data_IF_955611539855
#
_entry.id   IF_955611539855
#
_cell.length_a   1.000
_cell.length_b   1.000
_cell.length_c   1.000
_cell.angle_alpha   90.00
_cell.angle_beta   90.00
_cell.angle_gamma   90.00
#
_symmetry.space_group_name_H-M   'P 1'
#
loop_
_entity.id
_entity.type
_entity.pdbx_description
1 polymer ?
#
# COMPACT_ATOMS: atom_id res chain seq x y z
N UNK A 1 -13.64 25.52 -1.95
CA UNK A 1 -14.50 24.30 -1.53
C UNK A 1 -13.30 23.56 -1.21
N UNK A 2 -13.93 22.64 0.33
CA UNK A 2 -13.10 21.57 0.71
C UNK A 2 -13.61 20.00 0.00
N UNK A 3 -12.61 19.22 -1.05
CA UNK A 3 -13.20 18.55 -1.84
C UNK A 3 -11.27 17.89 -1.37
N UNK A 4 -11.76 16.18 -2.05
CA UNK A 4 -10.25 15.70 -2.07
C UNK A 4 -9.12 16.17 -3.50
N UNK A 5 -9.77 16.80 -3.97
CA UNK A 5 -9.10 17.36 -5.47
C UNK A 5 -8.29 19.04 -4.91
N UNK A 6 -8.81 19.81 -4.11
CA UNK A 6 -8.22 20.89 -3.41
C UNK A 6 -7.31 20.35 -2.14
N UNK A 7 -8.25 19.41 -1.46
CA UNK A 7 -7.01 19.32 -0.26
C UNK A 7 -5.70 18.43 -1.06
N UNK A 8 -5.58 17.37 -1.77
CA UNK A 8 -4.08 17.02 -2.03
C UNK A 8 -3.76 18.30 -2.95
N UNK A 9 -4.17 18.87 -3.86
CA UNK A 9 -3.54 20.29 -4.34
C UNK A 9 -2.59 20.99 -3.49
N UNK A 10 -3.49 21.17 -2.03
CA UNK A 10 -2.63 22.16 -1.08
C UNK A 10 -1.18 21.46 -0.90
N UNK A 11 -1.66 19.80 -0.46
CA UNK A 11 -0.32 19.36 -0.09
C UNK A 11 0.49 19.47 -1.75
N UNK A 12 0.33 19.27 -2.55
CA UNK A 12 1.20 19.27 -3.74
C UNK A 12 2.22 20.27 -4.24
N UNK A 13 0.92 21.83 -3.47
CA UNK A 13 1.71 22.75 -4.26
C UNK A 13 2.56 23.58 -2.95
N UNK A 14 2.84 23.47 -1.77
CA UNK A 14 3.73 23.43 -0.46
C UNK A 14 4.68 22.76 -0.52
N UNK A 15 5.93 22.87 -0.40
CA UNK A 15 7.12 22.24 -0.28
C UNK A 15 7.75 21.54 0.79
N UNK A 16 7.28 21.61 2.34
CA UNK A 16 7.34 21.18 3.02
C UNK A 16 6.25 20.15 3.46
N UNK A 17 5.01 20.33 3.07
CA UNK A 17 4.07 19.24 2.88
C UNK A 17 4.02 17.96 1.96
N UNK A 18 4.26 18.48 0.41
CA UNK A 18 5.11 18.23 -0.48
C UNK A 18 5.85 17.08 -0.10
N UNK A 19 6.85 17.66 0.74
CA UNK A 19 8.38 16.58 0.92
C UNK A 19 7.90 15.75 2.07
N UNK A 20 7.23 16.49 3.11
CA UNK A 20 6.83 15.07 4.37
C UNK A 20 5.75 13.74 3.50
N UNK A 21 4.88 14.60 2.28
CA UNK A 21 4.17 13.26 2.01
C UNK A 21 4.54 12.23 1.32
N UNK A 22 5.59 12.88 0.16
CA UNK A 22 6.51 11.95 -0.71
C UNK A 22 7.47 11.21 0.58
N UNK A 23 7.92 11.28 1.74
CA UNK A 23 8.60 11.07 2.48
C UNK A 23 8.11 9.74 3.61
N UNK A 24 6.94 9.55 3.64
CA UNK A 24 5.93 8.62 4.08
C UNK A 24 5.56 7.46 3.05
N UNK A 25 5.49 7.68 1.82
CA UNK A 25 5.13 7.51 0.68
C UNK A 25 6.10 6.41 0.66
N UNK A 26 7.67 7.52 0.16
CA UNK A 26 8.68 6.31 -0.29
C UNK A 26 9.43 5.29 0.70
N UNK A 27 9.05 5.92 2.43
CA UNK A 27 9.29 4.85 3.42
C UNK A 27 8.56 3.45 3.44
N UNK A 28 7.07 3.68 3.09
CA UNK A 28 6.52 2.93 3.34
C UNK A 28 6.58 1.93 1.70
N UNK A 29 7.08 2.15 0.48
CA UNK A 29 6.80 1.68 -0.63
C UNK A 29 8.73 0.78 -0.61
N UNK A 30 9.36 1.57 0.04
CA UNK A 30 10.76 0.28 0.52
C UNK A 30 10.74 -0.40 1.56
N UNK A 31 10.21 0.01 2.65
CA UNK A 31 9.89 -1.37 3.33
C UNK A 31 9.17 -2.86 2.54
N UNK A 32 8.13 -2.74 1.94
CA UNK A 32 7.26 -3.42 1.07
C UNK A 32 8.10 -3.95 0.20
N UNK A 33 9.27 -3.52 -0.48
CA UNK A 33 10.31 -3.75 -1.35
C UNK A 33 10.87 -4.74 -0.22
N UNK A 34 11.63 -4.58 0.56
CA UNK A 34 12.56 -5.13 1.53
C UNK A 34 11.50 -6.99 2.05
N UNK A 35 10.67 -6.14 2.64
CA UNK A 35 9.52 -7.07 2.93
C UNK A 35 9.55 -8.26 2.47
N UNK A 36 9.01 -7.78 1.00
CA UNK A 36 8.65 -8.89 -0.07
C UNK A 36 10.14 -9.95 -0.90
N UNK A 37 11.22 -8.45 -0.87
CA UNK A 37 12.75 -9.57 -0.82
C UNK A 37 12.79 -10.90 -0.44
N UNK A 38 12.85 -10.29 1.30
CA UNK A 38 12.99 -11.40 1.77
C UNK A 38 11.68 -12.87 1.85
N UNK A 39 10.35 -12.43 1.60
CA UNK A 39 9.58 -13.53 1.93
C UNK A 39 9.97 -14.36 0.59
N UNK A 40 10.32 -14.10 -0.49
CA UNK A 40 11.05 -14.23 -1.96
C UNK A 40 12.26 -14.93 -1.35
N UNK A 41 13.34 -15.12 -0.90
CA UNK A 41 14.14 -15.74 -0.08
C UNK A 41 13.66 -16.41 0.63
N UNK A 42 12.94 -16.81 1.07
CA UNK A 42 12.31 -17.78 2.13
C UNK A 42 11.48 -18.23 1.58
N UNK A 43 10.17 -18.59 0.82
CA UNK A 43 9.19 -19.32 -0.49
C UNK A 43 9.70 -20.72 0.22
N UNK A 44 8.68 -21.76 0.77
CA UNK A 44 9.10 -23.15 0.98
C UNK A 44 8.77 -23.94 -0.21
N UNK A 45 9.58 -24.69 -0.66
CA UNK A 45 9.98 -25.53 -1.55
C UNK A 45 8.41 -26.08 -2.41
N UNK A 46 7.30 -25.83 -1.25
CA UNK A 46 5.53 -26.35 -2.30
C UNK A 46 5.32 -25.12 -2.46
N UNK A 47 5.91 -24.53 -2.48
CA UNK A 47 5.37 -23.11 -3.21
C UNK A 47 6.66 -22.12 -3.60
N UNK A 48 7.47 -23.32 -4.55
CA UNK A 48 8.29 -22.12 -5.08
C UNK A 48 8.22 -21.51 -6.23
N UNK A 49 7.52 -22.15 -6.87
CA UNK A 49 6.73 -21.50 -8.01
C UNK A 49 6.09 -19.62 -8.39
N UNK A 50 5.54 -19.35 -6.82
CA UNK A 50 5.75 -18.08 -6.51
C UNK A 50 6.95 -16.98 -6.20
N UNK A 51 8.20 -17.48 -6.07
CA UNK A 51 9.39 -16.90 -5.67
C UNK A 51 9.46 -15.62 -6.65
N UNK A 52 9.34 -15.79 -7.94
CA UNK A 52 9.59 -15.41 -9.23
C UNK A 52 8.52 -13.37 -9.57
N UNK A 53 7.19 -13.86 -8.78
CA UNK A 53 5.92 -13.13 -8.84
C UNK A 53 6.01 -12.60 -7.44
N UNK A 54 6.77 -12.93 -6.04
CA UNK A 54 6.97 -12.02 -4.99
C UNK A 54 8.26 -11.38 -5.00
N UNK A 55 9.15 -11.38 -5.65
CA UNK A 55 10.64 -11.14 -6.73
C UNK A 55 10.21 -9.78 -7.17
N UNK A 56 9.26 -10.12 -8.04
CA UNK A 56 8.69 -8.72 -9.40
C UNK A 56 7.29 -7.62 -8.12
N UNK A 57 6.94 -8.15 -7.14
CA UNK A 57 6.18 -7.49 -6.63
C UNK A 57 6.89 -6.67 -5.91
N UNK A 58 8.14 -6.95 -4.51
CA UNK A 58 9.09 -6.20 -4.15
C UNK A 58 9.91 -4.98 -4.91
N UNK A 59 10.37 -5.56 -6.28
CA UNK A 59 11.03 -4.80 -7.31
C UNK A 59 9.94 -3.79 -7.69
N UNK A 60 8.56 -3.74 -8.10
CA UNK A 60 7.92 -3.03 -7.95
C UNK A 60 7.62 -1.74 -6.89
N UNK A 61 7.38 -2.11 -5.74
CA UNK A 61 7.71 -1.11 -4.47
C UNK A 61 8.72 -0.80 -4.32
N UNK A 62 9.90 -1.08 -4.44
CA UNK A 62 10.91 -0.58 -4.56
C UNK A 62 11.22 0.59 -5.65
N UNK A 63 11.13 0.23 -6.74
CA UNK A 63 10.78 1.11 -7.90
C UNK A 63 9.48 2.75 -7.12
N UNK A 64 8.26 1.95 -7.13
CA UNK A 64 7.36 3.15 -6.38
C UNK A 64 8.33 4.02 -4.94
N UNK A 65 8.90 3.37 -4.55
CA UNK A 65 9.58 4.32 -3.13
C UNK A 65 10.70 5.33 -4.02
N UNK A 66 11.55 4.78 -5.16
CA UNK A 66 12.56 5.61 -6.03
C UNK A 66 11.83 6.90 -6.78
N UNK A 67 10.36 6.60 -7.04
CA UNK A 67 9.64 7.22 -8.17
C UNK A 67 9.11 8.83 -7.17
N UNK A 68 8.96 8.43 -5.47
CA UNK A 68 8.93 9.33 -4.83
C UNK A 68 10.37 9.89 -4.57
N UNK A 69 11.41 9.39 -3.67
CA UNK A 69 12.39 9.79 -4.27
C UNK A 69 12.72 11.14 -5.80
N UNK A 70 12.77 10.60 -6.71
CA UNK A 70 12.94 11.21 -7.65
C UNK A 70 11.83 12.50 -7.67
N UNK A 71 10.70 12.72 -7.60
CA UNK A 71 9.53 13.29 -6.80
C UNK A 71 10.36 14.30 -6.38
N UNK A 72 11.08 14.29 -4.81
CA UNK A 72 11.73 15.14 -3.98
C UNK A 72 12.82 15.53 -5.03
N UNK A 73 13.66 14.95 -5.08
CA UNK A 73 14.96 15.41 -5.82
C UNK A 73 14.29 16.70 -7.13
N UNK A 74 13.64 16.04 -7.93
CA UNK A 74 12.99 16.92 -9.15
C UNK A 74 12.61 18.68 -8.29
N UNK A 75 12.36 18.41 -7.23
CA UNK A 75 11.89 19.85 -6.56
C UNK A 75 12.83 20.31 -5.67
N UNK A 76 13.74 20.07 -5.59
CA UNK A 76 15.34 20.01 -5.03
C UNK A 76 15.19 20.15 -2.82
N UNK A 77 14.13 19.04 -3.08
CA UNK A 77 14.04 18.89 -1.48
C UNK A 77 14.55 17.50 -1.11
N UNK A 78 14.96 17.17 0.17
CA UNK A 78 15.68 16.51 1.14
C UNK A 78 14.35 15.81 1.43
N UNK A 79 14.62 14.24 2.13
CA UNK A 79 13.56 13.20 2.30
C UNK A 79 13.77 14.02 4.14
N UNK A 80 12.16 13.68 4.79
CA UNK A 80 12.00 14.30 5.62
C UNK A 80 12.27 12.71 6.45
N UNK A 81 12.48 13.24 8.26
CA UNK A 81 11.91 12.22 9.05
C UNK A 81 10.44 11.50 9.07
N UNK A 82 10.11 10.75 8.71
CA UNK A 82 8.69 10.01 9.09
C UNK A 82 8.32 9.98 10.05
N UNK A 83 7.19 10.62 10.75
CA UNK A 83 6.54 10.38 11.96
C UNK A 83 5.99 9.04 12.22
N UNK A 84 6.50 8.54 13.33
CA UNK A 84 6.18 7.47 13.49
C UNK A 84 4.85 6.73 13.72
N UNK A 85 3.56 8.02 13.76
CA UNK A 85 1.98 7.87 13.37
C UNK A 85 1.72 7.85 12.35
N UNK A 86 2.83 8.09 11.53
CA UNK A 86 2.30 8.05 9.98
C UNK A 86 3.00 6.60 9.18
N UNK A 87 3.35 5.92 10.15
CA UNK A 87 4.09 4.79 9.45
C UNK A 87 3.39 3.94 9.34
N UNK A 88 2.62 3.48 8.22
CA UNK A 88 1.60 2.76 8.35
C UNK A 88 1.85 0.96 8.26
N UNK A 89 2.98 0.57 7.22
CA UNK A 89 3.42 -0.70 8.10
C UNK A 89 4.11 -0.85 9.10
N UNK A 90 4.29 -0.31 9.93
CA UNK A 90 5.05 -0.36 11.50
C UNK A 90 3.82 -0.34 12.08
N UNK A 91 2.98 0.00 11.84
CA UNK A 91 1.62 0.36 12.47
C UNK A 91 1.03 -1.30 12.20
N UNK A 92 0.47 -2.09 11.41
CA UNK A 92 -0.01 -3.06 10.76
C UNK A 92 0.89 -3.79 11.61
N UNK A 93 2.36 -4.15 11.59
CA UNK A 93 2.93 -5.32 12.58
C UNK A 93 2.39 -4.99 14.18
N UNK A 94 2.16 -4.08 14.55
CA UNK A 94 2.06 -3.97 15.72
C UNK A 94 0.72 -4.47 16.06
N UNK A 95 -0.76 -4.23 15.29
CA UNK A 95 -1.52 -5.10 14.99
C UNK A 95 -1.43 -6.24 14.52
N UNK A 96 -0.50 -7.10 14.45
CA UNK A 96 -0.20 -8.60 14.54
C UNK A 96 -0.64 -8.95 12.85
N UNK A 97 -0.62 -8.07 12.01
CA UNK A 97 -1.03 -8.03 10.56
C UNK A 97 -0.17 -8.00 9.84
N UNK A 98 0.07 -9.07 8.76
CA UNK A 98 1.22 -9.47 8.03
C UNK A 98 2.64 -10.34 8.28
N UNK A 99 3.48 -10.71 8.04
CA UNK A 99 4.42 -11.65 8.47
C UNK A 99 5.38 -10.38 9.03
N UNK A 100 5.77 -10.82 10.86
CA UNK A 100 6.68 -9.83 11.40
C UNK A 100 7.81 -9.70 10.65
N UNK A 101 8.47 -8.33 11.03
CA UNK A 101 10.03 -8.13 10.97
C UNK A 101 11.26 -9.59 11.17
N UNK A 102 11.09 -9.53 12.91
CA UNK A 102 11.69 -10.62 13.12
C UNK A 102 11.64 -11.83 12.39
N UNK A 103 10.75 -12.60 12.04
CA UNK A 103 10.17 -13.38 11.28
C UNK A 103 11.35 -13.50 9.53
N UNK A 104 11.05 -12.33 9.42
CA UNK A 104 11.88 -11.83 7.81
C UNK A 104 13.02 -11.85 7.73
N UNK A 105 13.83 -11.56 8.97
CA UNK A 105 14.60 -11.00 9.20
C UNK A 105 15.88 -13.00 9.32
N UNK A 106 14.71 -13.63 10.34
CA UNK A 106 15.56 -15.20 9.89
C UNK A 106 15.72 -15.78 8.78
N UNK A 107 16.64 -16.89 8.77
CA UNK A 107 16.91 -17.64 7.05
C UNK A 107 16.11 -18.82 7.60
N UNK A 108 15.42 -19.25 7.99
CA UNK A 108 14.91 -20.40 7.71
C UNK A 108 13.31 -19.75 6.86
N UNK A 109 13.01 -21.07 6.00
CA UNK A 109 12.40 -21.33 5.30
C UNK A 109 10.92 -21.16 5.69
N UNK A 110 10.00 -19.73 5.00
CA UNK A 110 8.05 -19.89 5.48
C UNK A 110 7.60 -21.16 5.72
N UNK A 111 6.79 -21.42 6.50
CA UNK A 111 5.59 -22.20 6.74
C UNK A 111 4.89 -22.34 5.15
N UNK A 112 3.36 -22.74 4.67
CA UNK A 112 2.82 -22.92 3.87
C UNK A 112 1.82 -21.69 4.21
N UNK A 113 1.05 -21.78 5.42
CA UNK A 113 0.41 -20.80 6.40
C UNK A 113 1.35 -19.72 6.21
N UNK A 114 2.80 -18.92 6.59
CA UNK A 114 3.34 -17.56 6.46
C UNK A 114 2.78 -17.31 4.99
N UNK A 115 2.64 -18.41 4.09
CA UNK A 115 2.46 -17.57 2.06
C UNK A 115 1.04 -17.42 2.25
N UNK A 116 -0.20 -18.14 3.05
CA UNK A 116 -1.76 -17.75 2.73
C UNK A 116 -1.59 -16.25 3.84
N UNK A 117 -0.24 -15.99 4.87
CA UNK A 117 -0.58 -15.07 5.87
C UNK A 117 -0.05 -13.43 4.75
N UNK A 118 0.88 -14.14 4.21
CA UNK A 118 1.30 -12.81 3.17
C UNK A 118 0.26 -12.69 2.23
N UNK A 119 -0.09 -13.44 1.42
CA UNK A 119 -0.81 -13.36 0.51
C UNK A 119 -2.38 -12.80 0.57
N UNK A 120 -2.60 -12.73 2.47
CA UNK A 120 -4.26 -12.47 2.53
C UNK A 120 -3.80 -11.02 2.81
N UNK A 121 -2.58 -10.58 3.63
CA UNK A 121 -1.94 -9.52 4.18
C UNK A 121 -2.13 -8.81 3.05
N UNK A 122 -1.21 -9.11 2.09
CA UNK A 122 -1.10 -7.94 0.78
C UNK A 122 -2.07 -7.63 0.12
N UNK A 123 -3.26 -8.77 -0.06
CA UNK A 123 -4.63 -8.27 -1.10
C UNK A 123 -5.44 -7.56 -0.17
N UNK A 124 -5.25 -7.42 1.37
CA UNK A 124 -6.00 -6.82 2.21
C UNK A 124 -5.11 -4.99 1.88
N UNK A 125 -3.95 -4.89 1.63
CA UNK A 125 -3.07 -3.53 1.52
C UNK A 125 -3.51 -3.07 0.06
N UNK A 126 -3.15 -3.99 -0.58
CA UNK A 126 -2.95 -3.87 -2.43
C UNK A 126 -4.37 -3.45 -3.07
N UNK A 127 -5.52 -3.57 -2.06
CA UNK A 127 -6.92 -3.27 -2.34
C UNK A 127 -7.44 -1.65 -1.90
N UNK A 128 -6.24 -1.49 -1.02
CA UNK A 128 -6.09 -0.01 -0.20
C UNK A 128 -5.18 1.06 -1.56
N UNK A 129 -4.48 0.33 -2.33
CA UNK A 129 -3.14 0.91 -2.58
C UNK A 129 -4.36 0.81 -4.10
N UNK A 130 -4.73 0.23 -4.89
CA UNK A 130 -5.39 0.19 -5.86
C UNK A 130 -6.52 1.48 -5.72
N UNK A 131 -7.46 1.58 -4.90
CA UNK A 131 -8.55 2.56 -4.32
C UNK A 131 -7.56 3.73 -4.05
N UNK A 132 -6.88 3.95 -3.26
CA UNK A 132 -6.01 5.33 -3.17
C UNK A 132 -5.78 5.90 -4.65
N UNK A 133 -4.72 4.95 -5.28
CA UNK A 133 -4.20 5.16 -6.67
C UNK A 133 -5.01 6.28 -7.29
N UNK A 134 -6.47 4.97 -7.88
CA UNK A 134 -6.95 5.48 -8.76
C UNK A 134 -8.10 6.86 -8.09
N UNK A 135 -7.95 7.30 -7.20
CA UNK A 135 -8.17 8.34 -6.91
C UNK A 135 -7.48 9.18 -7.58
N UNK A 136 -6.27 9.63 -7.20
CA UNK A 136 -5.11 10.00 -7.25
C UNK A 136 -4.97 10.45 -8.87
N UNK A 137 -4.94 8.83 -9.51
CA UNK A 137 -5.07 9.16 -11.48
C UNK A 137 -6.54 10.15 -11.85
N UNK A 138 -7.39 9.68 -10.92
CA UNK A 138 -9.08 10.66 -11.24
C UNK A 138 -8.77 12.16 -10.94
N UNK A 139 -7.83 12.79 -10.16
CA UNK A 139 -7.54 13.94 -9.96
C UNK A 139 -6.75 14.41 -10.84
N UNK A 140 -5.50 13.95 -10.97
CA UNK A 140 -3.84 13.84 -10.83
C UNK A 140 -3.57 13.79 -12.23
N UNK A 141 -3.87 12.47 -13.06
CA UNK A 141 -3.21 11.93 -14.05
C UNK A 141 -2.65 13.10 -15.56
N UNK A 142 -3.03 14.38 -15.08
CA UNK A 142 -2.77 14.98 -16.42
C UNK A 142 -1.70 16.27 -15.33
N UNK A 143 -1.85 16.23 -14.23
CA UNK A 143 -0.67 16.91 -13.65
C UNK A 143 0.82 16.68 -14.19
N UNK A 144 1.67 17.70 -14.02
CA UNK A 144 3.02 17.66 -14.86
C UNK A 144 3.97 16.89 -14.42
N UNK A 145 3.43 17.23 -13.13
CA UNK A 145 4.87 16.53 -12.03
C UNK A 145 4.37 15.34 -11.70
N UNK A 146 3.12 14.98 -10.84
CA UNK A 146 3.00 14.13 -10.72
C UNK A 146 2.27 12.70 -11.38
N UNK A 147 1.69 13.40 -12.74
CA UNK A 147 0.56 12.45 -13.31
C UNK A 147 1.31 11.19 -14.27
N UNK A 148 2.22 11.26 -14.62
CA UNK A 148 3.55 9.95 -14.62
C UNK A 148 3.44 8.99 -13.58
N UNK A 149 3.50 9.30 -12.66
CA UNK A 149 4.09 8.50 -11.58
C UNK A 149 2.75 8.16 -11.44
N UNK A 150 1.88 8.85 -10.67
CA UNK A 150 0.40 8.29 -10.65
C UNK A 150 0.21 7.24 -10.85
N UNK A 151 -0.15 7.21 -12.66
CA UNK A 151 -0.32 6.09 -13.43
C UNK A 151 0.49 5.00 -13.78
N UNK A 152 2.10 5.06 -13.59
CA UNK A 152 2.32 4.49 -13.20
C UNK A 152 2.41 3.48 -12.37
N UNK A 153 2.11 4.06 -10.86
CA UNK A 153 1.42 3.00 -9.64
C UNK A 153 0.55 2.52 -9.94
N UNK A 154 -0.37 3.48 -9.93
CA UNK A 154 -1.93 2.94 -9.87
C UNK A 154 -1.94 1.87 -11.21
N UNK A 155 -1.38 1.32 -12.01
CA UNK A 155 -1.23 0.28 -12.90
C UNK A 155 -0.52 -1.35 -12.33
N UNK A 156 0.75 -0.76 -11.70
CA UNK A 156 1.38 -1.83 -10.83
C UNK A 156 0.57 -2.48 -9.71
N UNK A 157 0.04 -1.48 -9.22
CA UNK A 157 -1.16 -2.12 -7.45
C UNK A 157 -2.18 -2.93 -8.23
N UNK A 158 -2.59 -2.02 -9.66
CA UNK A 158 -4.02 -2.93 -9.89
C UNK A 158 -3.20 -4.58 -10.09
N UNK A 159 -1.95 -4.72 -10.94
CA UNK A 159 -1.36 -6.16 -11.17
C UNK A 159 -1.17 -6.68 -9.48
N UNK A 160 -0.70 -6.03 -8.54
CA UNK A 160 -0.49 -6.75 -6.99
C UNK A 160 -1.60 -7.02 -6.35
N UNK A 161 -2.47 -6.29 -6.80
CA UNK A 161 -3.99 -6.82 -6.50
C UNK A 161 -4.73 -8.37 -6.98
N UNK A 162 -4.24 -8.04 -8.57
CA UNK A 162 -4.61 -9.24 -9.40
C UNK A 162 -3.83 -10.73 -9.09
N UNK A 163 -2.73 -10.44 -8.73
CA UNK A 163 -1.61 -11.09 -8.56
C UNK A 163 -2.58 -12.14 -7.18
N UNK A 164 -2.34 -11.52 -6.27
CA UNK A 164 -3.17 -11.82 -4.79
C UNK A 164 -4.29 -12.38 -4.81
N UNK A 165 -5.33 -11.76 -5.75
CA UNK A 165 -6.58 -12.68 -5.65
C UNK A 165 -6.27 -14.23 -6.67
N UNK A 166 -5.23 -14.46 -7.77
CA UNK A 166 -5.10 -15.35 -8.24
C UNK A 166 -4.58 -16.50 -7.19
N UNK A 167 -3.75 -15.95 -6.67
CA UNK A 167 -3.02 -16.80 -5.91
C UNK A 167 -4.05 -17.17 -4.55
N UNK A 168 -4.42 -16.37 -3.60
CA UNK A 168 -5.33 -16.76 -2.92
C UNK A 168 -6.55 -17.93 -3.13
N UNK A 169 -7.08 -17.44 -4.79
CA UNK A 169 -7.62 -18.51 -5.25
C UNK A 169 -7.17 -19.82 -5.83
N UNK A 170 -6.01 -20.14 -5.90
CA UNK A 170 -5.29 -21.04 -6.24
C UNK A 170 -5.16 -22.28 -4.52
N UNK A 171 -4.78 -21.30 -3.72
CA UNK A 171 -4.48 -21.88 -2.31
C UNK A 171 -5.67 -22.11 -1.89
N UNK A 172 -6.92 -21.82 -2.16
CA UNK A 172 -7.86 -22.18 -1.57
C UNK A 172 -8.48 -23.76 -2.39
N UNK A 173 -8.35 -23.60 -3.67
CA UNK A 173 -8.87 -24.82 -4.25
C UNK A 173 -7.51 -25.70 -3.84
N UNK A 174 -6.61 -25.59 -3.29
CA UNK A 174 -5.87 -26.78 -2.84
C UNK A 174 -5.98 -26.64 -1.22
N UNK A 175 -7.09 -26.46 -0.71
CA UNK A 175 -7.67 -26.66 0.56
C UNK A 175 -7.36 -25.67 1.76
N UNK A 176 -6.83 -24.44 1.77
CA UNK A 176 -6.40 -23.31 2.72
C UNK A 176 -7.73 -22.17 2.53
N UNK A 177 -8.85 -22.61 1.84
CA UNK A 177 -9.99 -21.91 2.30
C UNK A 177 -10.23 -21.41 3.42
N UNK A 178 -10.63 -22.01 4.40
CA UNK A 178 -11.04 -21.61 5.69
C UNK A 178 -10.31 -20.67 6.07
N UNK A 179 -8.76 -20.98 5.95
CA UNK A 179 -7.33 -19.87 6.57
C UNK A 179 -7.33 -18.76 6.00
N UNK A 180 -7.35 -18.50 4.98
CA UNK A 180 -7.72 -17.22 3.86
C UNK A 180 -8.83 -16.66 4.42
N UNK A 181 -10.24 -17.10 4.20
CA UNK A 181 -11.21 -16.21 5.01
C UNK A 181 -11.15 -15.68 6.36
N UNK A 182 -10.69 -16.47 7.69
CA UNK A 182 -10.01 -16.17 8.30
C UNK A 182 -8.82 -15.13 8.28
N UNK A 183 -8.28 -15.27 8.09
CA UNK A 183 -6.75 -13.93 7.90
C UNK A 183 -7.28 -12.79 7.03
N UNK A 184 -7.96 -12.41 5.97
CA UNK A 184 -8.32 -11.70 5.20
C UNK A 184 -9.28 -10.94 6.37
N UNK A 185 -10.60 -11.70 7.13
CA UNK A 185 -11.12 -10.79 7.96
C UNK A 185 -10.39 -10.35 9.12
N UNK A 186 -9.15 -10.75 9.69
CA UNK A 186 -8.50 -10.33 10.98
C UNK A 186 -7.84 -9.40 10.11
N UNK A 187 -7.41 -9.40 9.25
CA UNK A 187 -6.32 -7.82 8.12
C UNK A 187 -7.23 -6.78 7.96
N UNK A 188 -8.17 -6.90 7.21
CA UNK A 188 -9.01 -6.52 7.06
C UNK A 188 -9.87 -5.30 7.96
N UNK A 189 -9.91 -5.92 9.51
CA UNK A 189 -10.90 -4.89 10.26
C UNK A 189 -9.48 -4.49 11.08
N UNK A 190 -8.34 -5.12 11.26
CA UNK A 190 -7.52 -4.19 11.47
C UNK A 190 -7.04 -3.27 10.71
N UNK A 191 -6.72 -3.97 9.67
CA UNK A 191 -6.28 -2.12 8.24
C UNK A 191 -7.09 -1.21 8.65
N UNK A 192 -8.51 -2.05 8.45
CA UNK A 192 -9.19 -0.31 8.15
C UNK A 192 -9.04 0.68 9.65
N UNK A 193 -8.62 0.05 10.92
CA UNK A 193 -8.46 0.69 11.96
C UNK A 193 -6.96 1.90 11.89
N UNK A 194 -5.99 0.97 11.70
CA UNK A 194 -4.82 1.15 11.48
C UNK A 194 -5.05 2.53 9.94
N UNK A 195 -5.52 2.22 8.68
CA UNK A 195 -5.65 3.07 8.14
C UNK A 195 -6.37 4.48 8.47
N UNK A 196 -7.36 4.73 9.35
CA UNK A 196 -7.92 5.20 10.14
C UNK A 196 -7.09 6.69 10.84
N UNK A 197 -6.68 5.93 12.01
CA UNK A 197 -5.54 6.18 12.95
C UNK A 197 -4.46 7.21 12.10
N UNK A 198 -3.56 6.42 10.91
CA UNK A 198 -2.56 7.29 9.87
C UNK A 198 -3.32 8.17 9.29
N UNK A 199 -4.13 7.63 8.89
CA UNK A 199 -5.46 9.04 7.45
C UNK A 199 -5.26 10.37 8.84
N UNK A 200 -5.53 10.60 10.26
CA UNK A 200 -6.01 11.15 11.16
C UNK A 200 -4.42 11.79 11.46
N UNK A 201 -3.51 11.53 11.47
CA UNK A 201 -2.03 11.73 11.98
C UNK A 201 -1.68 12.23 10.43
N UNK A 202 -1.73 11.89 9.64
CA UNK A 202 -1.21 12.71 8.41
C UNK A 202 -2.00 13.63 8.13
N UNK A 203 -3.29 13.61 8.21
CA UNK A 203 -4.02 15.58 8.21
C UNK A 203 -3.68 15.94 9.38
N UNK A 204 -3.37 15.44 10.09
CA UNK A 204 -2.86 16.56 11.72
C UNK A 204 -1.84 17.01 11.34
N UNK A 205 -0.52 16.59 10.71
CA UNK A 205 0.93 17.00 10.52
C UNK A 205 0.37 17.95 8.92
N UNK A 206 -0.06 17.70 8.12
CA UNK A 206 -0.61 18.27 6.76
C UNK A 206 -1.31 19.60 7.51
N UNK A 207 -2.19 19.41 8.34
CA UNK A 207 -3.19 20.56 8.55
C UNK A 207 -2.11 22.12 9.77
N UNK A 208 -0.69 21.00 10.39
CA UNK A 208 -0.15 22.12 11.12
C UNK A 208 0.96 22.68 10.24
N UNK A 209 1.46 22.04 8.72
CA UNK A 209 2.55 23.05 8.12
C UNK A 209 1.60 23.67 7.08
N UNK A 210 0.24 23.65 6.84
CA UNK A 210 -0.19 24.39 5.72
C UNK A 210 -0.99 25.39 6.41
N UNK A 211 -1.09 25.52 7.94
CA UNK A 211 -1.86 26.42 8.59
C UNK A 211 -3.30 25.93 8.83
N UNK A 212 -3.86 24.93 8.24
CA UNK A 212 -5.50 24.67 8.26
C UNK A 212 -6.37 25.70 9.75
N UNK A 213 -7.37 26.22 9.29
CA UNK A 213 -8.00 26.71 9.81
C UNK A 213 -9.04 25.43 10.90
N UNK A 214 -8.77 25.55 12.64
CA UNK A 214 -9.75 23.84 13.29
C UNK A 214 -10.83 23.81 12.99
N UNK A 215 -11.92 24.49 11.81
CA UNK A 215 -13.07 23.94 11.66
C UNK A 215 -12.98 23.12 10.05
N UNK A 216 -11.97 23.27 9.07
CA UNK A 216 -11.47 22.49 8.61
C UNK A 216 -11.02 21.30 8.79
N UNK A 217 -9.80 21.49 9.97
CA UNK A 217 -9.43 20.02 10.32
C UNK A 217 -10.41 19.12 11.19
N UNK A 218 -11.50 19.45 11.89
CA UNK A 218 -12.71 19.42 12.60
C UNK A 218 -13.44 18.33 11.34
N UNK A 219 -13.92 19.03 10.31
CA UNK A 219 -14.41 18.48 8.80
C UNK A 219 -13.58 17.16 8.71
N UNK A 220 -12.54 17.84 8.11
CA UNK A 220 -11.45 16.38 7.49
C UNK A 220 -11.56 15.10 8.36
N UNK A 221 -11.34 15.13 10.16
CA UNK A 221 -11.31 14.08 10.90
C UNK A 221 -12.69 13.53 11.12
N UNK A 222 -13.80 14.28 10.95
CA UNK A 222 -15.82 14.08 10.88
C UNK A 222 -14.85 13.12 9.66
N UNK A 223 -14.73 13.47 8.14
CA UNK A 223 -14.88 12.11 6.95
C UNK A 223 -14.15 11.22 7.17
N UNK A 224 -12.85 10.98 7.65
CA UNK A 224 -12.00 9.83 8.57
C UNK A 224 -12.81 8.83 9.48
N UNK A 225 -13.81 9.79 10.27
CA UNK A 225 -14.22 8.35 11.28
C UNK A 225 -15.78 8.51 10.67
N UNK A 226 -16.11 8.75 9.83
CA UNK A 226 -17.49 8.70 8.96
C UNK A 226 -17.26 7.43 7.60
N UNK A 227 -16.22 7.51 7.31
CA UNK A 227 -15.41 6.55 6.45
C UNK A 227 -14.92 5.32 7.21
N UNK A 228 -14.02 5.44 8.57
CA UNK A 228 -14.12 4.30 9.25
C UNK A 228 -15.51 3.18 9.80
N UNK A 229 -16.55 4.46 10.29
CA UNK A 229 -17.62 3.57 10.24
C UNK A 229 -18.59 3.07 9.33
N UNK A 230 -18.28 3.55 8.15
CA UNK A 230 -18.50 3.29 6.89
C UNK A 230 -17.69 1.63 6.60
N UNK A 231 -16.50 1.87 6.77
CA UNK A 231 -15.69 0.66 6.62
C UNK A 231 -16.05 -0.54 7.24
N UNK A 232 -16.00 -0.20 9.04
CA UNK A 232 -16.58 -1.17 9.58
C UNK A 232 -17.71 -1.53 9.53
N UNK A 233 -18.62 -1.36 9.01
CA UNK A 233 -20.35 -2.15 8.84
C UNK A 233 -20.22 -2.71 7.81
N UNK A 234 -19.59 -1.99 6.73
CA UNK A 234 -20.01 -3.10 5.67
C UNK A 234 -18.89 -2.45 4.26
N UNK A 235 -18.39 -1.84 4.30
CA UNK A 235 -16.80 -1.90 3.36
C UNK A 235 -15.36 -2.67 3.34
N UNK A 236 -15.48 -3.50 4.34
CA UNK A 236 -14.57 -4.96 4.73
C UNK A 236 -15.07 -5.58 4.01
N UNK A 237 -16.04 -6.06 3.32
CA UNK A 237 -16.55 -6.84 2.38
C UNK A 237 -15.97 -6.94 1.69
N UNK A 238 -15.73 -5.82 0.61
CA UNK A 238 -14.81 -5.60 -0.38
C UNK A 238 -13.29 -6.05 -0.48
N UNK A 239 -12.82 -5.74 0.55
CA UNK A 239 -11.30 -5.93 1.08
C UNK A 239 -10.93 -7.93 1.52
N UNK A 240 -12.06 -8.39 1.17
CA UNK A 240 -12.49 -9.59 1.97
C UNK A 240 -12.49 -10.53 0.45
N UNK A 241 -13.48 -10.20 -0.42
CA UNK A 241 -13.94 -10.80 -1.46
C UNK A 241 -13.01 -11.28 -2.54
N UNK A 242 -12.89 -12.45 -2.53
CA UNK A 242 -11.91 -13.15 -3.46
C UNK A 242 -12.93 -13.30 -5.15
N UNK A 243 -11.92 -13.04 -6.35
CA UNK A 243 -13.18 -12.73 -7.69
C UNK A 243 -11.71 -13.38 -8.71
N UNK A 244 -12.12 -14.28 -9.44
CA UNK A 244 -10.85 -14.27 -10.55
C UNK A 244 -10.19 -12.40 -11.31
N UNK A 245 -9.48 -12.60 -11.17
CA UNK A 245 -8.76 -11.48 -11.86
C UNK A 245 -8.78 -10.93 -13.17
N UNK A 246 -9.78 -10.09 -13.92
CA UNK A 246 -9.75 -9.84 -15.66
C UNK A 246 -7.93 -10.58 -15.93
N UNK A 247 -6.95 -9.77 -15.53
CA UNK A 247 -5.49 -9.60 -16.35
C UNK A 247 -4.82 -10.93 -15.21
N UNK A 248 -4.97 -12.08 -15.91
CA UNK A 248 -4.08 -13.59 -15.43
C UNK A 248 -3.05 -13.20 -15.28
N UNK A 249 -2.49 -13.97 -14.19
CA UNK A 249 -0.50 -14.33 -14.22
C UNK A 249 0.27 -12.17 -14.39
N UNK A 250 -0.20 -11.41 -13.79
CA UNK A 250 -0.17 -10.23 -13.81
C UNK A 250 1.54 -9.67 -13.34
N UNK A 251 1.64 -11.01 -12.46
CA UNK A 251 3.14 -10.70 -12.01
C UNK A 251 4.10 -11.98 -12.53
N UNK A 252 3.96 -12.98 -13.84
CA UNK A 252 4.22 -13.31 -14.40
C UNK A 252 5.01 -13.48 -15.39
N UNK A 253 5.10 -12.09 -16.12
CA UNK A 253 5.89 -11.93 -17.32
C UNK A 253 7.38 -11.23 -16.06
N UNK A 254 8.54 -11.43 -17.12
CA UNK A 254 9.78 -11.23 -16.66
C UNK A 254 10.10 -9.16 -16.59
N UNK A 255 10.19 -8.79 -15.08
CA UNK A 255 10.22 -7.80 -15.19
C UNK A 255 11.01 -6.25 -16.45
N UNK A 256 10.04 -5.49 -17.27
CA UNK A 256 10.42 -4.42 -17.89
C UNK A 256 11.47 -3.70 -17.10
N UNK A 257 12.39 -4.26 -17.83
CA UNK A 257 14.06 -2.46 -16.84
C UNK A 257 12.63 -1.28 -17.85
N UNK A 258 12.13 -0.72 -16.20
CA UNK A 258 11.80 0.73 -16.95
C UNK A 258 12.94 1.55 -17.22
N UNK A 259 12.53 2.30 -18.66
CA UNK A 259 13.38 4.01 -18.77
C UNK A 259 13.05 4.68 -17.40
N UNK A 260 14.48 5.00 -17.13
CA UNK A 260 14.41 5.68 -15.86
C UNK A 260 13.66 6.84 -15.44
N UNK A 261 13.05 7.28 -14.51
CA UNK A 261 12.60 8.68 -14.19
C UNK A 261 13.77 9.63 -13.94
N UNK A 262 13.94 10.27 -15.87
CA UNK A 262 14.81 11.44 -15.68
C UNK A 262 14.20 12.77 -15.62
#
# INVERSE_FOLDING_TARGET
MLSAKSLFQEILDDDESFRLFCSIAASGESQGGWENARIAALVPESQRALAPKIVRHGADEDKHGRIFDALLKKRGLPAAEVPADTDYTMLLERHGIGLAHARLRGEEPLAERDIVTYLAHSRVTEQRASEQMRLLVRYFADDPVIGRAVRMISRDEDNHLAYCHEELLRLARAGHGRAIRRILRECALAEIRVYRDVSLAVMAHMGRILGWPRPKAAALAAGIHAMYAYERLAGWRRMVSLAEPERRDALGAPAVAGAEFA
#
